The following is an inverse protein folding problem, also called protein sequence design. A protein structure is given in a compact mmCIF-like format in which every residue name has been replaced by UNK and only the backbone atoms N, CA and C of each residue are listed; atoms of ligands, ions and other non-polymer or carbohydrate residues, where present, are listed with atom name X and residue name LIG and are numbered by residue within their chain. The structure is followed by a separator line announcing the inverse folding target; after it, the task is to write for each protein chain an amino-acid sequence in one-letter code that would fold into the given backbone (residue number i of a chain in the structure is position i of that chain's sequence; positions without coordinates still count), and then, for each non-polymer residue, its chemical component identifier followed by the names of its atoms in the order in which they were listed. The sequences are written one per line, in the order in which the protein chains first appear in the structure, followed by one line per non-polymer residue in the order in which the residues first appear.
data_IF_231814643859
#
_entry.id   IF_231814643859
#
_cell.length_a   1.000
_cell.length_b   1.000
_cell.length_c   1.000
_cell.angle_alpha   90.00
_cell.angle_beta   90.00
_cell.angle_gamma   90.00
#
_symmetry.space_group_name_H-M   'P 1'
#
loop_
_entity.id
_entity.type
_entity.pdbx_description
1 polymer ?
#
# COMPACT_ATOMS: atom_id res chain seq x y z
N UNK A 1 -39.81 -6.92 -23.31
CA UNK A 1 -38.60 -7.18 -21.69
C UNK A 1 -37.69 -6.13 -21.27
N UNK A 2 -37.23 -5.08 -21.55
CA UNK A 2 -36.48 -4.05 -21.12
C UNK A 2 -35.11 -4.73 -20.43
N UNK A 3 -34.32 -5.03 -21.06
CA UNK A 3 -32.99 -5.11 -19.52
C UNK A 3 -32.53 -3.73 -19.48
N UNK A 4 -32.71 -3.58 -17.80
CA UNK A 4 -32.08 -2.45 -17.54
C UNK A 4 -30.54 -2.72 -17.08
N UNK A 5 -29.42 -2.17 -17.77
CA UNK A 5 -28.57 -2.87 -17.42
C UNK A 5 -27.90 -1.31 -16.59
N UNK A 6 -27.87 -2.22 -15.52
CA UNK A 6 -27.06 -1.03 -13.79
C UNK A 6 -25.71 -1.10 -14.45
N UNK A 7 -25.04 -0.02 -14.28
CA UNK A 7 -23.71 0.13 -14.93
C UNK A 7 -22.82 -0.07 -13.59
N UNK A 8 -21.88 -1.17 -13.85
CA UNK A 8 -20.96 -2.01 -13.04
C UNK A 8 -19.72 -0.46 -12.90
N UNK A 9 -19.61 0.07 -11.65
CA UNK A 9 -18.71 0.81 -11.40
C UNK A 9 -17.86 0.50 -12.00
N UNK A 10 -16.97 1.79 -12.24
CA UNK A 10 -15.52 1.62 -12.98
C UNK A 10 -14.68 1.49 -11.89
N UNK A 11 -14.18 0.70 -12.36
CA UNK A 11 -12.32 -0.16 -11.45
C UNK A 11 -11.71 1.33 -11.62
N UNK A 12 -10.83 1.77 -10.15
CA UNK A 12 -10.29 2.55 -10.03
C UNK A 12 -9.21 1.76 -11.21
N UNK A 13 -8.20 1.22 -11.35
CA UNK A 13 -7.11 0.60 -11.74
C UNK A 13 -7.38 0.37 -13.42
N UNK A 14 -8.39 1.14 -14.65
CA UNK A 14 -8.66 0.46 -15.80
C UNK A 14 -7.47 1.50 -16.37
N UNK A 15 -7.06 0.81 -17.53
CA UNK A 15 -5.65 1.40 -18.72
C UNK A 15 -6.30 2.36 -19.47
N UNK A 16 -7.38 2.66 -19.57
CA UNK A 16 -7.70 3.50 -20.70
C UNK A 16 -7.90 5.14 -20.34
N UNK A 17 -7.32 5.80 -21.28
CA UNK A 17 -7.19 7.47 -20.85
C UNK A 17 -8.76 8.06 -20.76
N UNK A 18 -9.13 8.52 -19.73
CA UNK A 18 -10.42 9.18 -19.47
C UNK A 18 -10.27 10.44 -18.18
N UNK A 19 -11.69 10.87 -18.45
CA UNK A 19 -11.53 12.39 -17.75
C UNK A 19 -10.33 12.42 -16.31
N UNK A 20 -10.39 11.25 -15.64
CA UNK A 20 -8.81 11.00 -14.46
C UNK A 20 -7.35 11.59 -15.04
N UNK A 21 -7.79 11.58 -16.38
CA UNK A 21 -6.09 11.71 -16.64
C UNK A 21 -5.49 13.75 -16.90
N UNK A 22 -7.04 13.94 -17.22
CA UNK A 22 -7.16 15.70 -16.99
C UNK A 22 -7.47 16.68 -16.17
N UNK A 23 -7.44 15.58 -15.00
CA UNK A 23 -7.19 15.84 -13.54
C UNK A 23 -6.04 16.63 -12.86
N UNK A 24 -6.08 17.08 -11.92
CA UNK A 24 -4.84 17.35 -10.92
C UNK A 24 -4.17 16.28 -10.61
N UNK A 25 -3.15 15.45 -10.29
CA UNK A 25 -2.05 14.53 -10.94
C UNK A 25 -1.98 14.50 -9.12
N UNK A 26 -1.94 13.87 -8.47
CA UNK A 26 -1.66 13.90 -6.59
C UNK A 26 -0.82 11.84 -6.69
N UNK A 27 0.30 11.79 -6.06
CA UNK A 27 1.05 10.88 -5.18
C UNK A 27 1.07 10.77 -3.61
N UNK A 28 0.71 9.97 -3.24
CA UNK A 28 0.91 9.26 -2.14
C UNK A 28 1.98 9.12 -1.99
N UNK A 29 3.42 9.78 -0.60
CA UNK A 29 4.38 9.63 -0.36
C UNK A 29 4.84 8.46 0.51
N UNK A 30 5.41 7.29 0.07
CA UNK A 30 6.13 6.61 1.89
C UNK A 30 7.73 7.01 1.51
N UNK A 31 7.82 6.67 2.50
CA UNK A 31 9.58 7.24 2.82
C UNK A 31 9.75 5.83 4.01
N UNK A 32 10.53 4.99 3.69
CA UNK A 32 11.10 3.72 4.19
C UNK A 32 12.64 3.87 4.98
N UNK A 33 12.70 3.83 5.93
CA UNK A 33 14.01 4.15 7.42
C UNK A 33 14.93 2.81 6.77
N UNK A 34 15.71 3.41 5.96
CA UNK A 34 17.23 2.08 5.61
C UNK A 34 18.42 2.64 6.20
N UNK A 35 18.82 1.80 7.45
CA UNK A 35 20.18 2.53 7.74
C UNK A 35 21.12 1.50 7.34
N UNK A 36 22.40 1.80 6.87
CA UNK A 36 23.70 1.05 6.51
C UNK A 36 24.05 -0.47 6.98
N UNK A 37 23.96 0.02 8.18
CA UNK A 37 24.45 -1.11 9.38
C UNK A 37 23.35 -2.39 10.01
N UNK A 38 22.09 -1.58 9.59
CA UNK A 38 20.95 -2.93 9.99
C UNK A 38 19.72 -2.24 8.94
N UNK A 39 20.07 -2.67 8.13
CA UNK A 39 18.55 -2.41 6.84
C UNK A 39 17.81 -3.49 7.66
N UNK A 40 16.34 -2.97 7.33
CA UNK A 40 14.98 -3.69 7.68
C UNK A 40 14.69 -5.07 6.71
N UNK A 41 14.48 -5.94 7.52
CA UNK A 41 14.08 -7.60 6.26
C UNK A 41 13.08 -6.48 5.56
N UNK A 42 13.25 -7.57 4.35
CA UNK A 42 11.91 -6.99 2.82
C UNK A 42 11.17 -7.32 3.06
N UNK A 43 10.55 -8.32 4.18
CA UNK A 43 8.88 -8.72 4.21
C UNK A 43 8.03 -7.83 5.25
N UNK A 44 9.21 -7.34 6.23
CA UNK A 44 8.84 -6.95 7.28
C UNK A 44 8.71 -5.21 7.06
N UNK A 45 9.59 -4.68 5.95
CA UNK A 45 9.42 -3.26 4.83
C UNK A 45 8.24 -3.41 4.28
N UNK A 46 7.71 -4.31 3.73
CA UNK A 46 6.25 -4.64 2.66
C UNK A 46 5.31 -4.36 3.84
N UNK A 47 5.18 -5.00 4.75
CA UNK A 47 4.27 -5.32 5.71
C UNK A 47 3.72 -4.20 6.58
N UNK A 48 5.27 -3.46 6.80
CA UNK A 48 4.92 -2.01 7.44
C UNK A 48 4.45 -0.54 6.29
N UNK A 49 4.94 -1.23 5.49
CA UNK A 49 4.30 -0.21 4.17
C UNK A 49 2.92 -0.16 3.81
N UNK A 50 2.43 -1.36 3.96
CA UNK A 50 0.73 -1.94 3.55
C UNK A 50 0.05 -1.38 4.83
N UNK A 51 0.55 -1.72 6.31
CA UNK A 51 -0.22 -0.95 6.98
C UNK A 51 0.53 0.73 7.19
N UNK A 52 1.01 1.22 6.93
CA UNK A 52 1.20 2.79 6.80
C UNK A 52 -0.47 3.09 5.82
N UNK A 53 -0.80 2.60 4.51
CA UNK A 53 -1.32 3.00 3.96
C UNK A 53 -2.43 3.19 4.31
N UNK A 54 -2.82 1.58 4.73
CA UNK A 54 -4.13 1.56 5.94
C UNK A 54 -4.22 2.91 7.09
N UNK A 55 -2.91 2.97 7.78
CA UNK A 55 -3.16 4.14 8.83
C UNK A 55 -3.39 5.54 8.67
N UNK A 56 -2.80 5.82 7.48
CA UNK A 56 -3.57 7.16 6.34
C UNK A 56 -4.92 6.99 6.11
N UNK A 57 -5.37 6.20 5.49
CA UNK A 57 -6.79 5.99 4.72
C UNK A 57 -7.59 5.62 5.92
N UNK A 58 -7.14 5.52 7.28
CA UNK A 58 -7.91 5.63 8.55
C UNK A 58 -8.08 6.73 9.54
N UNK A 59 -6.74 7.97 9.31
CA UNK A 59 -6.38 8.78 10.03
C UNK A 59 -7.75 9.58 10.10
N UNK A 60 -8.36 10.47 11.17
CA UNK A 60 -9.37 11.28 11.63
C UNK A 60 -8.81 12.81 10.58
N UNK A 61 -7.28 12.97 10.30
CA UNK A 61 -7.27 14.14 9.53
C UNK A 61 -7.67 14.06 8.18
N UNK A 62 -7.53 12.65 7.76
CA UNK A 62 -7.63 11.74 6.18
C UNK A 62 -9.43 12.03 6.03
N UNK A 63 -10.08 12.04 6.53
CA UNK A 63 -11.74 11.80 6.71
C UNK A 63 -12.88 13.03 6.83
N UNK A 64 -13.36 12.75 6.37
CA UNK A 64 -14.85 14.10 6.86
C UNK A 64 -14.09 15.46 6.35
N UNK A 65 -14.32 16.37 7.17
CA UNK A 65 -14.13 17.45 7.15
C UNK A 65 -11.98 17.78 8.05
N UNK A 66 -11.54 16.76 7.90
CA UNK A 66 -10.04 16.81 8.37
C UNK A 66 -9.03 17.26 7.73
N UNK A 67 -7.51 17.58 8.10
CA UNK A 67 -6.94 18.72 7.37
C UNK A 67 -6.60 18.15 6.03
N UNK A 68 -6.41 16.59 6.04
CA UNK A 68 -5.76 16.23 4.92
C UNK A 68 -7.05 15.44 3.79
N UNK A 69 -8.40 15.75 4.61
CA UNK A 69 -9.38 15.19 3.40
C UNK A 69 -9.38 15.01 2.08
N UNK A 70 -9.57 16.78 2.21
CA UNK A 70 -9.59 17.23 0.64
C UNK A 70 -8.53 15.98 -0.40
N UNK A 71 -7.05 16.74 0.31
CA UNK A 71 -5.94 16.11 -0.97
C UNK A 71 -6.25 14.34 -0.89
N UNK A 72 -6.61 13.70 0.26
CA UNK A 72 -6.96 12.24 0.23
C UNK A 72 -8.17 12.52 -1.23
N UNK A 73 -9.07 12.80 -0.97
CA UNK A 73 -10.48 12.58 -2.07
C UNK A 73 -9.31 12.71 -3.64
N UNK A 74 -8.99 13.76 -3.51
CA UNK A 74 -8.62 14.89 -4.89
C UNK A 74 -7.63 13.05 -5.30
N UNK A 75 -6.56 12.53 -4.20
CA UNK A 75 -5.51 11.60 -4.90
C UNK A 75 -6.59 10.20 -5.31
N UNK A 76 -7.59 9.83 -4.23
CA UNK A 76 -8.05 8.75 -4.70
C UNK A 76 -9.23 8.51 -5.88
N UNK A 77 -9.84 10.25 -6.26
CA UNK A 77 -10.68 10.18 -7.55
C UNK A 77 -9.78 10.14 -8.84
N UNK A 78 -8.50 10.71 -8.91
CA UNK A 78 -7.34 10.29 -10.05
C UNK A 78 -7.02 9.24 -10.16
N UNK A 79 -6.00 9.00 -10.70
CA UNK A 79 -5.11 8.22 -10.93
C UNK A 79 -4.26 7.76 -9.89
N UNK A 80 -4.41 7.17 -8.87
CA UNK A 80 -3.79 6.47 -7.76
C UNK A 80 -2.30 5.81 -7.60
N UNK A 81 -1.27 6.62 -7.32
CA UNK A 81 0.00 6.96 -7.23
C UNK A 81 0.38 6.55 -6.11
N UNK A 82 1.37 5.75 -5.90
CA UNK A 82 2.31 5.42 -4.56
C UNK A 82 3.49 5.65 -5.00
N UNK A 83 4.65 6.04 -4.22
CA UNK A 83 6.09 6.20 -4.56
C UNK A 83 6.45 5.92 -2.85
N UNK A 84 8.01 5.12 -3.09
CA UNK A 84 8.33 4.54 -2.22
C UNK A 84 9.65 5.48 -2.00
N UNK A 85 10.34 6.39 -1.56
CA UNK A 85 11.99 6.99 -1.18
C UNK A 85 12.12 5.93 -0.03
N UNK A 86 13.60 6.63 0.10
CA UNK A 86 14.61 5.55 1.61
C UNK A 86 14.88 7.18 1.77
N UNK A 87 15.42 7.22 3.20
CA UNK A 87 15.42 8.02 4.09
C UNK A 87 16.74 6.95 4.86
N UNK A 88 17.88 7.94 5.81
CA UNK A 88 18.95 7.22 6.76
C UNK A 88 18.91 8.76 7.09
N UNK A 89 19.38 8.69 8.81
CA UNK A 89 20.16 9.70 9.95
C UNK A 89 19.40 10.88 9.57
N UNK A 90 20.12 12.12 8.99
CA UNK A 90 19.73 13.11 9.08
C UNK A 90 18.53 13.62 7.66
N UNK A 91 18.76 12.37 6.59
CA UNK A 91 17.17 12.32 5.67
C UNK A 91 16.32 11.95 6.23
N UNK A 92 16.03 11.09 7.14
CA UNK A 92 14.87 10.31 8.06
C UNK A 92 14.37 11.24 8.80
N UNK A 93 15.24 12.20 9.81
CA UNK A 93 14.90 13.09 10.94
C UNK A 93 13.93 14.55 10.28
N UNK A 94 14.62 14.99 8.76
CA UNK A 94 14.11 16.18 7.76
C UNK A 94 12.39 15.48 7.66
N UNK A 95 12.41 14.25 7.34
CA UNK A 95 11.15 13.14 6.55
C UNK A 95 10.03 13.19 7.76
N UNK A 96 10.48 12.87 9.02
CA UNK A 96 9.76 12.70 10.06
C UNK A 96 9.27 14.39 10.51
N UNK A 97 9.71 15.41 10.44
CA UNK A 97 9.02 16.70 10.78
C UNK A 97 8.32 17.25 10.19
N UNK A 98 8.12 16.82 8.65
CA UNK A 98 6.56 16.91 7.56
C UNK A 98 5.57 15.86 8.10
N UNK A 99 4.17 16.68 8.00
CA UNK A 99 2.97 16.23 8.59
C UNK A 99 3.02 14.87 7.77
N UNK A 100 2.66 13.76 8.61
CA UNK A 100 2.65 12.19 7.84
C UNK A 100 2.75 11.46 9.43
N UNK A 101 2.59 9.83 9.08
CA UNK A 101 2.58 9.49 10.04
C UNK A 101 3.72 7.67 10.39
N UNK A 102 4.06 7.65 10.89
CA UNK A 102 5.38 6.51 11.12
C UNK A 102 4.67 5.43 11.66
N UNK A 103 5.04 4.65 10.82
CA UNK A 103 4.47 3.29 11.30
C UNK A 103 5.26 2.47 11.51
N UNK A 104 5.73 1.41 12.63
CA UNK A 104 6.79 0.68 12.68
C UNK A 104 6.29 -0.54 13.03
N UNK A 105 7.21 -1.27 12.19
CA UNK A 105 7.37 -3.02 12.21
C UNK A 105 8.25 -3.70 13.29
N UNK A 106 8.42 -5.12 12.74
CA UNK A 106 9.55 -5.67 13.87
C UNK A 106 11.23 -5.09 13.68
N UNK A 107 11.07 -4.27 12.53
CA UNK A 107 12.47 -3.80 11.97
C UNK A 107 12.28 -2.33 11.45
N UNK A 108 11.03 -2.22 10.45
CA UNK A 108 11.08 -1.33 9.60
C UNK A 108 10.59 -0.24 9.78
N UNK A 109 10.60 0.87 9.59
CA UNK A 109 9.99 1.78 10.01
C UNK A 109 9.28 2.93 8.46
N UNK A 110 8.62 3.01 8.36
CA UNK A 110 8.24 3.82 7.32
C UNK A 110 6.78 4.86 7.72
N UNK A 111 7.59 6.25 7.01
CA UNK A 111 6.53 7.05 7.36
C UNK A 111 5.66 7.40 5.87
N UNK A 112 3.94 7.36 6.02
CA UNK A 112 3.82 7.82 5.01
C UNK A 112 3.20 9.20 5.13
N UNK A 113 2.89 10.03 4.25
CA UNK A 113 2.22 11.14 4.13
C UNK A 113 1.30 11.32 3.38
N UNK A 114 0.74 12.62 3.60
CA UNK A 114 -0.36 13.11 2.76
C UNK A 114 0.02 13.15 1.28
N UNK A 115 -0.79 12.69 0.56
CA UNK A 115 -0.97 13.31 -1.13
C UNK A 115 -0.26 14.72 -1.84
N UNK A 116 0.97 14.55 -2.12
CA UNK A 116 1.21 16.08 -2.76
C UNK A 116 1.23 15.85 -4.19
N UNK A 117 0.99 17.19 -4.72
CA UNK A 117 0.80 17.45 -6.52
C UNK A 117 1.76 16.94 -7.20
N UNK A 118 2.19 15.72 -8.29
CA UNK A 118 2.69 15.70 -9.19
C UNK A 118 4.08 16.25 -9.11
N UNK A 119 3.93 17.49 -9.48
CA UNK A 119 4.82 18.44 -9.66
C UNK A 119 5.18 19.58 -8.37
N UNK A 120 4.73 19.01 -7.13
CA UNK A 120 4.64 20.27 -5.90
C UNK A 120 5.65 19.49 -4.74
N UNK A 121 6.52 18.65 -4.88
CA UNK A 121 6.93 17.71 -3.89
C UNK A 121 7.42 18.59 -2.98
N UNK A 122 7.22 18.06 -1.48
CA UNK A 122 7.80 19.04 -0.86
C UNK A 122 9.67 18.82 -1.00
N UNK A 123 10.38 20.04 -0.58
CA UNK A 123 11.99 19.87 -1.11
C UNK A 123 12.52 18.43 -0.33
N UNK A 124 12.19 18.45 1.20
CA UNK A 124 12.89 17.04 2.02
C UNK A 124 12.38 15.83 1.37
N UNK A 125 11.54 15.67 0.61
CA UNK A 125 10.91 14.28 0.18
C UNK A 125 11.50 14.49 -0.99
N UNK A 126 11.26 15.47 -2.10
CA UNK A 126 12.05 15.92 -3.56
C UNK A 126 13.52 15.30 -3.79
N UNK A 127 14.17 15.23 -2.86
CA UNK A 127 15.79 14.98 -2.68
C UNK A 127 15.83 13.54 -2.38
N UNK A 128 14.77 12.38 -1.75
CA UNK A 128 15.29 11.59 -1.10
C UNK A 128 14.81 10.80 -2.46
N UNK A 129 16.04 9.12 -2.56
CA UNK A 129 16.24 8.26 -3.87
C UNK A 129 14.76 7.14 -3.44
N UNK A 130 14.74 7.23 -4.97
CA UNK A 130 13.99 5.56 -5.44
C UNK A 130 14.50 4.84 -5.27
N UNK A 131 15.98 4.60 -5.54
CA UNK A 131 16.74 3.37 -5.66
C UNK A 131 17.58 2.98 -4.58
N UNK A 132 18.18 1.70 -4.28
CA UNK A 132 18.73 1.44 -2.84
C UNK A 132 17.70 1.21 -2.16
N UNK A 133 16.55 0.62 -2.99
CA UNK A 133 15.56 -0.04 -1.62
C UNK A 133 15.63 -1.66 -1.88
N UNK A 134 17.36 -1.68 -2.38
CA UNK A 134 17.16 -3.65 -2.22
C UNK A 134 17.39 -4.12 -0.83
N UNK A 135 16.20 -4.79 -0.39
CA UNK A 135 16.17 -6.01 1.32
C UNK A 135 15.82 -7.03 0.21
N UNK A 136 16.76 -7.77 1.75
CA UNK A 136 16.33 -9.21 1.41
C UNK A 136 15.91 -9.74 3.08
N UNK A 137 14.99 -10.85 2.64
CA UNK A 137 14.85 -11.40 4.31
C UNK A 137 16.24 -12.20 4.81
N UNK A 138 17.02 -12.32 6.12
CA UNK A 138 17.69 -12.99 6.15
C UNK A 138 17.80 -14.93 6.43
N UNK A 139 15.88 -15.02 6.52
CA UNK A 139 15.48 -15.70 6.86
C UNK A 139 14.13 -15.59 6.02
N UNK A 140 14.09 -17.15 5.51
CA UNK A 140 12.33 -17.33 5.40
C UNK A 140 11.05 -17.00 5.62
N UNK A 141 10.54 -15.88 5.41
CA UNK A 141 9.42 -15.49 6.10
C UNK A 141 8.55 -16.47 6.70
N UNK A 142 7.96 -16.44 7.40
CA UNK A 142 7.10 -17.58 7.86
C UNK A 142 6.17 -17.64 7.76
N UNK A 143 5.34 -18.68 7.51
CA UNK A 143 3.98 -18.94 6.58
C UNK A 143 3.08 -17.86 6.73
N UNK A 144 2.06 -17.18 6.38
CA UNK A 144 1.54 -16.14 6.52
C UNK A 144 0.12 -17.07 7.89
N UNK A 145 -0.50 -15.91 8.29
CA UNK A 145 -1.26 -16.26 9.55
C UNK A 145 -2.65 -16.80 8.64
N UNK A 146 -3.16 -17.92 8.76
CA UNK A 146 -4.87 -18.09 7.50
C UNK A 146 -6.01 -17.48 8.45
N UNK A 147 -5.30 -16.51 9.54
CA UNK A 147 -6.68 -16.03 10.27
C UNK A 147 -6.46 -14.52 9.80
N UNK A 148 -5.94 -13.77 9.20
CA UNK A 148 -5.65 -12.80 8.57
C UNK A 148 -5.00 -12.41 7.17
N UNK A 149 -5.93 -11.23 6.87
CA UNK A 149 -5.64 -10.99 5.04
C UNK A 149 -3.93 -11.11 4.93
N UNK A 150 -3.91 -11.75 3.55
CA UNK A 150 -2.30 -11.93 2.73
C UNK A 150 -2.83 -11.02 1.34
N UNK A 151 -1.58 -10.99 1.30
CA UNK A 151 -1.19 -9.61 0.27
C UNK A 151 -0.05 -10.77 -0.57
N UNK A 152 -0.22 -11.24 -1.42
CA UNK A 152 0.17 -11.91 -2.15
C UNK A 152 0.66 -11.42 -3.17
N UNK A 153 2.20 -11.48 -3.35
CA UNK A 153 2.64 -10.62 -4.83
C UNK A 153 3.37 -12.01 -5.87
N UNK A 154 2.92 -11.19 -7.04
CA UNK A 154 3.05 -11.97 -8.06
C UNK A 154 4.91 -12.34 -8.36
N UNK A 155 4.98 -14.33 -8.35
CA UNK A 155 6.50 -14.17 -8.28
C UNK A 155 6.75 -14.12 -10.13
N UNK A 156 6.65 -13.61 -10.87
CA UNK A 156 6.89 -13.82 -12.24
C UNK A 156 7.43 -12.33 -12.50
N UNK A 157 7.52 -11.98 -11.41
CA UNK A 157 7.59 -9.95 -11.31
C UNK A 157 8.99 -9.50 -10.40
N UNK A 158 9.86 -9.66 -11.30
CA UNK A 158 11.07 -9.08 -10.60
C UNK A 158 10.91 -7.22 -10.17
N UNK A 159 10.99 -7.16 -8.39
CA UNK A 159 10.47 -5.76 -8.25
C UNK A 159 11.49 -5.47 -7.49
N UNK A 160 12.20 -4.37 -7.11
CA UNK A 160 12.91 -3.51 -5.96
C UNK A 160 11.97 -3.56 -4.59
N UNK A 161 12.46 -3.79 -3.83
CA UNK A 161 11.52 -3.82 -2.54
C UNK A 161 10.47 -2.34 -2.23
N UNK A 162 10.93 -1.19 -3.27
CA UNK A 162 10.24 0.36 -2.76
C UNK A 162 9.25 -0.61 -3.95
N UNK A 163 9.21 -0.69 -4.65
CA UNK A 163 7.98 -0.78 -5.85
C UNK A 163 7.16 -1.71 -5.20
N UNK A 164 7.54 -3.37 -4.99
CA UNK A 164 6.84 -4.15 -3.90
C UNK A 164 6.06 -3.57 -2.83
N UNK A 165 6.64 -2.68 -1.84
CA UNK A 165 5.98 -1.78 -0.86
C UNK A 165 4.62 -1.02 -1.73
N UNK A 166 5.05 0.04 -2.72
CA UNK A 166 3.86 0.41 -3.22
C UNK A 166 2.93 -0.57 -3.39
N UNK A 167 3.05 -1.85 -4.66
CA UNK A 167 2.12 -2.92 -4.57
C UNK A 167 1.57 -3.26 -3.75
N UNK A 168 1.82 -3.84 -2.34
CA UNK A 168 1.98 -3.81 -1.20
C UNK A 168 0.45 -2.95 -0.53
N UNK A 169 0.86 -1.54 -0.46
CA UNK A 169 -0.02 -0.48 -0.05
C UNK A 169 -1.22 -0.77 -0.79
N UNK A 170 -1.36 -0.75 -2.57
CA UNK A 170 -2.27 -0.76 -3.54
C UNK A 170 -3.47 -1.93 -3.03
N UNK A 171 -2.24 -3.25 -2.65
CA UNK A 171 -3.31 -4.65 -2.00
C UNK A 171 -3.93 -4.03 -0.75
N UNK A 172 -3.43 -3.46 0.13
CA UNK A 172 -4.15 -3.00 1.18
C UNK A 172 -5.04 -2.13 1.24
N UNK A 173 -5.12 -0.98 0.10
CA UNK A 173 -6.16 -0.23 -0.05
C UNK A 173 -7.15 -0.84 -0.73
N UNK A 174 -7.14 -1.96 -1.55
CA UNK A 174 -8.36 -2.51 -2.28
C UNK A 174 -8.77 -3.20 -1.14
N UNK A 175 -8.10 -3.93 -0.09
CA UNK A 175 -8.67 -4.71 0.58
C UNK A 175 -9.69 -3.94 2.00
N UNK A 176 -9.31 -2.53 2.03
CA UNK A 176 -9.90 -1.89 2.85
C UNK A 176 -10.92 -1.05 2.42
N UNK A 177 -11.15 -1.04 1.10
CA UNK A 177 -12.11 -0.75 0.66
C UNK A 177 -13.58 -1.76 0.10
N UNK A 178 -13.01 -2.53 0.16
CA UNK A 178 -14.51 -3.94 0.49
C UNK A 178 -14.73 -4.10 1.49
N UNK A 179 -14.36 -3.31 2.63
CA UNK A 179 -14.75 -3.62 4.27
C UNK A 179 -15.77 -2.60 4.47
N UNK A 180 -16.35 -3.26 5.52
CA UNK A 180 -17.85 -1.94 5.86
C UNK A 180 -16.73 -1.56 7.48
N UNK A 181 -17.54 -0.46 7.85
CA UNK A 181 -16.75 0.30 8.90
C UNK A 181 -16.96 -0.40 9.68
N UNK A 182 -17.50 -1.22 10.37
CA UNK A 182 -17.32 -1.92 11.61
C UNK A 182 -15.65 -2.93 11.63
N UNK A 183 -15.74 -3.28 9.95
CA UNK A 183 -14.71 -4.30 10.07
C UNK A 183 -13.15 -3.37 9.99
N UNK A 184 -13.38 -2.27 9.05
CA UNK A 184 -12.19 -1.12 9.16
C UNK A 184 -11.85 -0.89 10.74
N UNK A 185 -12.96 -0.58 11.53
CA UNK A 185 -12.68 -0.30 13.10
C UNK A 185 -11.96 -1.47 13.85
N UNK A 186 -12.36 -2.87 13.52
CA UNK A 186 -11.54 -3.99 13.89
C UNK A 186 -10.56 -4.50 13.70
N UNK A 187 -9.82 -3.84 12.28
CA UNK A 187 -8.32 -3.78 11.23
C UNK A 187 -7.59 -2.98 12.13
N UNK A 188 -8.28 -1.82 12.32
CA UNK A 188 -7.70 -0.46 12.83
C UNK A 188 -6.98 -1.16 14.37
N UNK A 189 -8.23 -1.73 15.25
CA UNK A 189 -8.12 -1.86 16.54
C UNK A 189 -6.97 -3.22 16.77
N UNK A 190 -6.89 -3.91 15.65
CA UNK A 190 -6.09 -4.82 15.56
C UNK A 190 -4.60 -4.21 14.75
N UNK A 191 -4.10 -3.53 14.89
CA UNK A 191 -3.30 -2.82 14.35
C UNK A 191 -2.85 -2.68 13.01
N UNK A 192 -3.98 -2.90 12.21
CA UNK A 192 -4.19 -3.35 10.59
C UNK A 192 -2.93 -4.61 9.92
N UNK A 193 -3.50 -5.80 10.82
CA UNK A 193 -2.36 -6.75 10.89
C UNK A 193 -2.69 -7.70 9.91
N UNK A 194 -1.66 -7.80 8.97
CA UNK A 194 -1.38 -8.47 7.85
C UNK A 194 -0.37 -9.27 7.37
N UNK A 195 -0.26 -10.56 6.07
CA UNK A 195 0.79 -11.06 6.07
C UNK A 195 1.39 -10.20 4.39
N UNK A 196 2.56 -10.10 3.94
CA UNK A 196 2.68 -9.91 2.87
C UNK A 196 3.78 -11.32 2.23
N UNK A 197 3.30 -11.68 1.29
CA UNK A 197 4.15 -12.93 0.81
C UNK A 197 4.34 -12.95 -0.47
N UNK A 198 5.56 -13.97 -1.16
CA UNK A 198 5.40 -14.20 -2.64
C UNK A 198 4.67 -15.42 -2.53
N UNK A 199 3.59 -15.38 -3.41
CA UNK A 199 2.98 -16.81 -4.05
C UNK A 199 4.08 -17.75 -4.86
N UNK A 200 3.79 -19.35 -4.93
CA UNK A 200 4.78 -19.86 -5.85
C UNK A 200 3.49 -20.14 -7.35
N UNK A 201 4.19 -20.22 -8.29
CA UNK A 201 3.41 -19.91 -9.52
C UNK A 201 2.00 -20.51 -9.30
N UNK A 202 1.93 -21.78 -8.89
CA UNK A 202 0.97 -22.57 -9.16
C UNK A 202 -0.33 -21.82 -7.52
N UNK A 203 0.39 -21.36 -6.87
CA UNK A 203 -0.75 -20.59 -6.18
C UNK A 203 -1.20 -19.54 -6.62
N UNK A 204 -0.34 -18.61 -7.53
CA UNK A 204 -0.65 -17.45 -8.02
C UNK A 204 -1.65 -17.95 -9.29
N UNK A 205 -1.20 -18.59 -9.80
CA UNK A 205 -2.83 -19.24 -10.92
C UNK A 205 -4.39 -19.16 -9.75
N UNK A 206 -4.11 -20.22 -9.01
CA UNK A 206 -5.37 -20.44 -8.25
C UNK A 206 -6.11 -18.85 -7.90
N UNK A 207 -5.22 -18.20 -6.95
CA UNK A 207 -5.31 -16.77 -6.51
C UNK A 207 -6.22 -15.99 -7.33
N UNK A 208 -5.62 -15.63 -8.58
CA UNK A 208 -6.27 -14.67 -9.75
C UNK A 208 -6.85 -15.25 -10.38
N UNK A 209 -7.64 -16.45 -10.33
CA UNK A 209 -8.64 -17.14 -10.50
C UNK A 209 -9.66 -17.58 -10.06
N UNK A 210 -9.65 -16.50 -9.23
CA UNK A 210 -10.76 -17.21 -7.54
C UNK A 210 -11.77 -15.96 -7.39
N UNK A 211 -11.20 -14.89 -8.33
CA UNK A 211 -12.38 -13.53 -8.52
C UNK A 211 -11.96 -12.92 -7.12
N UNK A 212 -10.87 -12.97 -6.34
CA UNK A 212 -10.29 -11.96 -5.33
C UNK A 212 -9.88 -10.64 -6.35
N UNK A 213 -10.03 -9.87 -4.78
CA UNK A 213 -9.43 -8.33 -5.17
C UNK A 213 -7.83 -8.67 -6.06
N UNK A 214 -7.72 -7.65 -7.17
CA UNK A 214 -6.60 -7.84 -7.53
C UNK A 214 -5.71 -6.70 -8.37
N UNK A 215 -4.52 -6.09 -7.54
CA UNK A 215 -3.86 -4.85 -7.91
C UNK A 215 -3.36 -5.54 -8.95
N UNK A 216 -3.64 -4.03 -10.21
CA UNK A 216 -2.82 -4.41 -11.70
C UNK A 216 -2.18 -2.87 -12.19
N UNK A 217 -0.82 -2.87 -12.20
CA UNK A 217 -0.17 -2.51 -12.70
C UNK A 217 -0.53 -1.77 -13.85
N UNK A 218 -0.75 -0.58 -14.36
CA UNK A 218 -1.35 0.14 -15.68
C UNK A 218 -0.06 -0.25 -16.17
N UNK A 219 1.32 0.10 -15.89
CA UNK A 219 2.01 -0.41 -17.17
C UNK A 219 3.20 1.26 -17.14
N UNK A 220 2.99 2.03 -16.44
CA UNK A 220 3.96 3.56 -16.24
C UNK A 220 5.04 2.95 -15.46
N UNK A 221 5.41 1.88 -15.08
CA UNK A 221 6.68 1.80 -14.28
C UNK A 221 7.71 1.06 -15.71
N UNK A 222 8.65 0.37 -15.24
CA UNK A 222 9.51 -0.31 -15.89
C UNK A 222 8.93 -2.40 -16.04
N UNK A 223 8.15 -2.65 -14.91
CA UNK A 223 7.22 -3.93 -14.98
C UNK A 223 6.15 -3.86 -15.96
N UNK A 224 6.61 -5.65 -16.44
CA UNK A 224 5.39 -5.64 -17.56
C UNK A 224 3.72 -5.66 -17.39
N UNK A 225 3.14 -4.63 -17.94
CA UNK A 225 2.13 -4.68 -17.47
C UNK A 225 1.18 -5.80 -17.17
N UNK A 226 0.19 -6.13 -15.86
CA UNK A 226 0.05 -7.26 -15.29
C UNK A 226 -0.46 -7.57 -13.89
N UNK A 227 -1.24 -8.35 -13.51
CA UNK A 227 -1.67 -8.58 -11.85
C UNK A 227 -0.13 -8.43 -10.96
N UNK A 228 -0.48 -7.75 -10.21
CA UNK A 228 1.06 -7.49 -9.17
C UNK A 228 0.94 -8.22 -7.94
N UNK A 229 -0.47 -8.09 -7.29
CA UNK A 229 -1.22 -8.51 -6.11
C UNK A 229 -2.42 -9.02 -6.09
N UNK A 230 -2.16 -9.86 -5.22
CA UNK A 230 -3.66 -10.97 -5.02
C UNK A 230 -4.21 -10.68 -3.63
N UNK A 231 -5.63 -10.04 -2.96
CA UNK A 231 -5.47 -10.18 -2.00
C UNK A 231 -6.38 -11.20 -1.75
N UNK A 232 -6.20 -12.21 -0.26
CA UNK A 232 -6.84 -13.16 0.19
C UNK A 232 -6.88 -12.54 1.51
N UNK A 233 -8.44 -13.27 1.66
CA UNK A 233 -8.91 -13.06 3.02
C UNK A 233 -9.28 -11.52 4.00
N UNK A 234 -9.44 -10.68 2.74
CA UNK A 234 -9.76 -9.43 3.39
C UNK A 234 -10.94 -9.48 4.39
N UNK A 235 -12.00 -9.98 4.39
CA UNK A 235 -13.16 -10.60 5.17
C UNK A 235 -12.77 -10.70 6.47
N UNK A 236 -12.07 -10.93 6.86
CA UNK A 236 -10.81 -11.72 7.58
C UNK A 236 -10.31 -10.83 8.94
N UNK A 237 -10.16 -9.61 8.12
CA UNK A 237 -9.56 -8.07 9.20
C UNK A 237 -10.93 -8.10 10.37
N UNK A 238 -12.02 -8.08 10.02
CA UNK A 238 -12.66 -7.75 11.25
C UNK A 238 -13.39 -8.43 11.99
N UNK A 239 -12.58 -9.80 12.24
CA UNK A 239 -12.32 -10.91 13.30
C UNK A 239 -11.07 -10.66 13.60
N UNK A 240 -10.02 -9.92 13.54
CA UNK A 240 -8.48 -10.23 14.04
C UNK A 240 -8.97 -9.85 15.92
N UNK A 241 -8.00 -10.48 16.40
CA UNK A 241 -7.78 -10.24 18.09
C UNK A 241 -6.84 -8.93 18.01
N UNK A 242 -6.95 -7.78 18.70
CA UNK A 242 -6.46 -7.01 19.10
C UNK A 242 -4.93 -7.23 20.04
N UNK A 243 -3.62 -6.74 19.94
CA UNK A 243 -3.04 -6.87 19.75
C UNK A 243 -2.63 -6.85 21.61
N UNK A 244 -2.10 -7.56 21.92
CA UNK A 244 -1.64 -7.75 23.88
C UNK A 244 -0.82 -6.60 24.17
N UNK A 245 -1.41 -5.89 24.64
CA UNK A 245 -0.24 -4.24 25.38
C UNK A 245 0.58 -4.77 26.16
N UNK A 246 2.07 -4.70 25.28
CA UNK A 246 2.68 -5.15 26.67
C UNK A 246 3.13 -4.14 27.28
#
# INVERSE_FOLDING_TARGET
MSHDVTPSGESPFRSEPGERDQAAQFVLPLVVHIEKAAPPARTDALETAARAVLAILSDERSLGDGEWAQVMRDWQDARIRKVVRRARGAEWRRAEALPGITVTGKSAEVRVFPPVPLDGWPKDLARLQVSGTDLDDPEPPPRANPAAPVLWLNPGLDMSAGKAMAQAGHGAQLAWWELSEEERHAWRDADFALAVRSADPGRWNELTSSGLPLVRDAGFTEIAPGLTVAVEGHHRAGSLPRPSRM
#
